data_IF_753250146406
#
_entry.id   IF_753250146406
#
_cell.length_a   1.000
_cell.length_b   1.000
_cell.length_c   1.000
_cell.angle_alpha   90.00
_cell.angle_beta   90.00
_cell.angle_gamma   90.00
#
_symmetry.space_group_name_H-M   'P 1'
#
loop_
_entity.id
_entity.type
_entity.pdbx_description
1 polymer ?
#
# COMPACT_ATOMS: atom_id res chain seq x y z
N UNK A 1 19.97 -1.87 3.48
CA UNK A 1 18.60 -1.80 3.24
C UNK A 1 18.08 -2.97 3.20
N UNK A 2 16.75 -2.99 4.34
CA UNK A 2 16.17 -4.15 4.60
C UNK A 2 15.13 -4.70 3.65
N UNK A 3 14.73 -6.21 3.10
CA UNK A 3 13.86 -6.49 2.60
C UNK A 3 12.16 -5.58 2.69
N UNK A 4 11.84 -5.88 3.44
CA UNK A 4 10.69 -5.19 3.92
C UNK A 4 10.72 -3.86 3.37
N UNK A 5 11.86 -2.66 3.49
CA UNK A 5 11.47 -1.81 3.32
C UNK A 5 11.67 -1.60 1.71
N UNK A 6 12.11 -2.31 0.65
CA UNK A 6 12.09 -2.92 -0.67
C UNK A 6 10.77 -2.82 -0.52
N UNK A 7 9.96 -3.65 -0.20
CA UNK A 7 8.31 -4.42 -0.34
C UNK A 7 8.18 -3.25 0.05
N UNK A 8 7.67 -1.95 0.91
CA UNK A 8 6.95 -1.61 1.30
C UNK A 8 7.34 -0.34 0.06
N UNK A 9 8.43 -0.08 -0.50
CA UNK A 9 8.70 0.93 -1.59
C UNK A 9 7.87 0.33 -3.13
N UNK A 10 8.24 -0.39 -2.91
CA UNK A 10 7.59 -1.13 -4.38
C UNK A 10 6.21 -0.75 -4.18
N UNK A 11 5.25 -1.44 -3.23
CA UNK A 11 3.74 -1.46 -2.75
C UNK A 11 3.33 -0.15 -2.86
N UNK A 12 4.28 1.17 -2.06
CA UNK A 12 3.91 2.53 -2.88
C UNK A 12 3.61 3.21 -3.92
N UNK A 13 4.67 2.19 -4.56
CA UNK A 13 5.02 2.96 -6.21
C UNK A 13 3.72 1.93 -6.68
N UNK A 14 3.05 0.95 -6.43
CA UNK A 14 2.24 0.35 -7.45
C UNK A 14 0.57 1.40 -7.05
N UNK A 15 0.59 1.74 -6.11
CA UNK A 15 -0.53 2.47 -5.61
C UNK A 15 -0.73 3.80 -6.01
N UNK A 16 0.36 4.55 -6.17
CA UNK A 16 0.69 5.46 -6.91
C UNK A 16 -0.02 5.49 -8.81
N UNK A 17 1.02 4.18 -9.31
CA UNK A 17 0.43 4.11 -10.68
C UNK A 17 -0.57 3.42 -10.77
N UNK A 18 -1.84 3.02 -9.80
CA UNK A 18 -3.13 2.85 -9.74
C UNK A 18 -3.97 3.72 -9.76
N UNK A 19 -4.00 4.69 -8.32
CA UNK A 19 -4.30 5.91 -8.09
C UNK A 19 -4.36 7.37 -8.68
N UNK A 20 -3.18 7.17 -9.21
CA UNK A 20 -2.45 8.75 -9.16
C UNK A 20 -1.97 9.27 -8.22
N UNK A 21 -2.86 9.63 -7.53
CA UNK A 21 -2.37 10.21 -5.94
C UNK A 21 -2.79 9.53 -4.33
N UNK A 22 -2.11 9.94 -3.83
CA UNK A 22 -1.87 9.15 -2.55
C UNK A 22 -1.90 9.81 -1.45
N UNK A 23 -2.89 10.45 -0.60
CA UNK A 23 -2.80 11.17 0.36
C UNK A 23 -1.68 10.73 1.48
N UNK A 24 -1.09 11.95 2.02
CA UNK A 24 0.31 11.56 3.28
C UNK A 24 -0.21 10.77 4.30
N UNK A 25 -1.56 11.03 4.97
CA UNK A 25 -2.36 10.34 5.48
C UNK A 25 -2.01 8.48 5.27
N UNK A 26 -2.48 8.48 4.29
CA UNK A 26 -2.07 7.12 3.81
C UNK A 26 -0.67 6.75 3.70
N UNK A 27 -0.01 7.27 3.16
CA UNK A 27 1.22 6.91 3.29
C UNK A 27 1.65 6.76 4.81
N UNK A 28 1.44 7.67 5.36
CA UNK A 28 2.24 7.39 6.92
C UNK A 28 1.37 5.75 7.46
N UNK A 29 -0.05 5.53 7.05
CA UNK A 29 -0.61 4.06 7.59
C UNK A 29 0.06 3.48 7.14
N UNK A 30 0.20 3.15 5.79
CA UNK A 30 1.15 2.13 4.78
C UNK A 30 2.50 2.29 5.56
N UNK A 31 3.44 2.62 6.27
CA UNK A 31 4.44 2.32 7.02
C UNK A 31 4.44 1.67 8.21
N UNK A 32 3.45 1.90 8.74
CA UNK A 32 3.32 1.18 9.76
C UNK A 32 2.31 -0.26 9.94
N UNK A 33 2.34 -0.53 8.69
CA UNK A 33 1.75 -1.88 8.00
C UNK A 33 2.07 -3.29 8.87
N UNK A 34 1.57 -3.86 9.21
CA UNK A 34 2.51 -5.68 9.50
C UNK A 34 2.99 -6.15 7.70
N UNK A 35 4.04 -6.98 7.82
CA UNK A 35 4.54 -7.77 6.89
C UNK A 35 2.78 -8.34 5.75
N UNK A 36 1.86 -8.84 6.85
CA UNK A 36 1.04 -9.49 6.55
C UNK A 36 0.24 -8.81 5.40
N UNK A 37 -0.09 -7.55 6.11
CA UNK A 37 -0.95 -6.64 5.43
C UNK A 37 -0.47 -6.11 4.26
N UNK A 38 1.08 -5.77 4.26
CA UNK A 38 1.35 -5.34 3.14
C UNK A 38 1.13 -6.60 2.24
N UNK A 39 1.64 -7.70 2.20
CA UNK A 39 1.11 -8.92 1.05
C UNK A 39 -0.37 -8.45 0.91
N UNK A 40 -1.38 -8.92 1.59
CA UNK A 40 -2.50 -9.10 0.74
C UNK A 40 -3.25 -7.93 0.37
N UNK A 41 -2.43 -6.56 0.51
CA UNK A 41 -2.56 -5.47 -0.39
C UNK A 41 -1.98 -5.73 -1.73
N UNK A 42 -1.06 -6.26 -2.08
CA UNK A 42 -0.14 -7.19 -2.93
C UNK A 42 -0.83 -7.40 -4.04
N UNK A 43 -1.60 -8.50 -3.34
CA UNK A 43 -2.78 -9.45 -3.72
C UNK A 43 -3.66 -8.42 -4.39
N UNK A 44 -4.29 -7.93 -3.92
CA UNK A 44 -5.95 -6.83 -3.80
C UNK A 44 -5.52 -6.04 -4.60
N UNK A 45 -4.65 -5.16 -5.03
CA UNK A 45 -4.53 -4.01 -5.25
C UNK A 45 -5.28 -3.68 -6.99
N UNK A 46 -5.52 -4.84 -7.27
CA UNK A 46 -5.58 -4.75 -8.85
C UNK A 46 -6.94 -4.59 -9.18
N UNK A 47 -7.87 -5.44 -7.64
CA UNK A 47 -8.87 -5.55 -7.59
C UNK A 47 -10.15 -3.98 -7.21
N UNK A 48 -8.81 -3.06 -6.35
CA UNK A 48 -9.13 -1.94 -5.43
C UNK A 48 -10.11 -1.35 -6.60
N UNK A 49 -11.46 -0.35 -6.29
CA UNK A 49 -11.80 0.38 -7.25
C UNK A 49 -11.38 2.04 -7.09
N UNK A 50 -10.90 1.82 -5.70
CA UNK A 50 -10.59 2.89 -5.36
C UNK A 50 -9.47 3.17 -4.33
N UNK A 51 -8.66 4.48 -3.88
CA UNK A 51 -7.84 4.51 -2.79
C UNK A 51 -8.26 4.56 -0.94
N UNK A 52 -9.71 4.73 -1.24
CA UNK A 52 -10.56 4.20 0.10
C UNK A 52 -10.55 3.18 0.42
N UNK A 53 -10.29 1.83 -0.56
CA UNK A 53 -10.38 0.20 -0.26
C UNK A 53 -9.44 0.12 0.79
N UNK A 54 -7.66 1.10 0.37
CA UNK A 54 -7.06 0.74 1.95
C UNK A 54 -7.24 1.02 3.01
N UNK A 55 -8.42 1.03 3.37
CA UNK A 55 -8.80 1.52 4.98
C UNK A 55 -9.07 0.41 5.37
N UNK A 56 -9.72 -0.83 4.71
CA UNK A 56 -9.59 -2.33 5.63
C UNK A 56 -8.34 -2.73 6.01
N UNK A 57 -7.12 -2.11 5.72
CA UNK A 57 -5.91 -2.85 6.67
C UNK A 57 -5.13 -1.63 7.48
N UNK A 58 -5.58 -0.58 7.78
CA UNK A 58 -5.39 -0.03 8.78
C UNK A 58 -6.34 -0.16 10.01
#
# INVERSE_FOLDING_TARGET
>A
MKIEEVKMELLIRQLIKKFKIIPDEYKYKLKSLSEKNIELIAIEIFDMNSIKDLKKYF
#
